data_IF_773538063312
#
_entry.id   IF_773538063312
#
_cell.length_a   1.000
_cell.length_b   1.000
_cell.length_c   1.000
_cell.angle_alpha   90.00
_cell.angle_beta   90.00
_cell.angle_gamma   90.00
#
_symmetry.space_group_name_H-M   'P 1'
#
loop_
_entity.id
_entity.type
_entity.pdbx_description
1 polymer ?
#
# COMPACT_ATOMS: atom_id res chain seq x y z
N UNK A 1 6.86 4.16 -5.37
CA UNK A 1 5.51 4.53 -5.53
C UNK A 1 4.86 3.52 -6.25
N UNK A 2 4.17 2.81 -5.62
CA UNK A 2 2.91 2.21 -6.54
C UNK A 2 1.97 3.30 -7.50
N UNK A 3 2.44 3.88 -7.88
CA UNK A 3 1.90 4.92 -9.26
C UNK A 3 1.76 4.17 -10.35
N UNK A 4 1.77 3.27 -10.96
CA UNK A 4 1.63 2.54 -12.37
C UNK A 4 0.01 2.75 -12.14
N UNK A 5 -0.44 4.07 -12.98
CA UNK A 5 -2.27 3.71 -13.19
C UNK A 5 -2.05 2.44 -14.39
N UNK A 6 -2.91 1.64 -13.46
CA UNK A 6 -3.24 0.07 -14.63
C UNK A 6 -4.45 0.68 -14.67
N UNK A 7 -4.52 0.89 -16.41
CA UNK A 7 -5.60 1.62 -17.16
C UNK A 7 -5.48 0.32 -18.15
N UNK A 8 -6.88 -0.50 -17.86
CA UNK A 8 -6.67 -1.62 -18.20
C UNK A 8 -8.35 -1.00 -19.71
N UNK A 9 -8.27 0.08 -20.28
CA UNK A 9 -9.58 0.62 -20.81
C UNK A 9 -8.57 0.94 -22.11
N UNK A 10 -9.50 0.52 -23.24
CA UNK A 10 -9.63 1.21 -24.75
C UNK A 10 -9.25 2.61 -25.08
N UNK A 11 -10.00 2.89 -24.11
CA UNK A 11 -10.03 4.65 -23.89
C UNK A 11 -8.94 5.56 -23.11
N UNK A 12 -8.05 5.00 -22.50
CA UNK A 12 -7.29 5.58 -21.83
C UNK A 12 -7.57 6.38 -20.74
N UNK A 13 -8.94 5.92 -20.22
CA UNK A 13 -9.68 6.44 -19.21
C UNK A 13 -11.39 7.59 -19.47
N UNK A 14 -10.41 8.06 -20.70
CA UNK A 14 -11.86 8.75 -21.03
C UNK A 14 -13.25 8.65 -20.97
N UNK A 15 -13.45 7.78 -20.73
CA UNK A 15 -14.88 6.78 -21.64
C UNK A 15 -15.56 7.62 -22.55
N UNK A 16 -14.96 7.99 -23.34
CA UNK A 16 -15.18 7.75 -25.02
C UNK A 16 -15.51 7.13 -26.25
N UNK A 17 -15.66 6.21 -25.49
CA UNK A 17 -15.22 4.81 -26.38
C UNK A 17 -15.85 4.69 -27.64
N UNK A 18 -17.23 4.81 -27.71
CA UNK A 18 -17.81 4.61 -28.47
C UNK A 18 -19.42 5.34 -28.60
N UNK A 19 -18.84 6.39 -30.04
CA UNK A 19 -19.45 7.70 -30.13
C UNK A 19 -20.13 8.40 -29.19
N UNK A 20 -19.18 8.36 -28.21
CA UNK A 20 -19.10 9.52 -26.88
C UNK A 20 -19.63 8.50 -25.35
N UNK A 21 -20.19 7.18 -25.95
CA UNK A 21 -20.38 6.51 -24.75
C UNK A 21 -19.46 5.73 -24.05
N UNK A 22 -19.55 5.30 -22.80
CA UNK A 22 -18.70 4.29 -22.00
C UNK A 22 -18.70 3.03 -22.73
N UNK A 23 -17.48 2.42 -22.68
CA UNK A 23 -16.98 1.31 -23.09
C UNK A 23 -17.71 0.41 -22.43
N UNK A 24 -18.20 -1.02 -22.01
CA UNK A 24 -18.57 -2.21 -21.25
C UNK A 24 -17.16 -2.56 -20.79
N UNK A 25 -15.88 -2.50 -21.21
CA UNK A 25 -14.99 -2.69 -20.24
C UNK A 25 -14.28 -1.15 -19.36
N UNK A 26 -15.00 -0.14 -19.62
CA UNK A 26 -14.49 1.14 -18.74
C UNK A 26 -15.42 0.84 -17.75
N UNK A 27 -16.84 0.66 -17.56
CA UNK A 27 -17.90 0.49 -16.51
C UNK A 27 -17.24 -0.66 -15.13
N UNK A 28 -16.88 -2.31 -16.37
CA UNK A 28 -15.97 -3.14 -15.46
C UNK A 28 -14.95 -2.74 -14.41
N UNK A 29 -14.08 -2.15 -15.12
CA UNK A 29 -12.91 -1.31 -14.59
C UNK A 29 -12.98 -0.66 -13.74
N UNK A 30 -13.88 0.73 -13.62
CA UNK A 30 -14.44 1.65 -13.17
C UNK A 30 -15.51 0.71 -11.35
N UNK A 31 -16.05 -0.04 -11.95
CA UNK A 31 -16.86 -1.24 -10.49
C UNK A 31 -15.95 -1.20 -9.89
N UNK A 32 -14.49 -2.46 -10.71
CA UNK A 32 -13.36 -3.03 -9.69
C UNK A 32 -12.93 -2.22 -9.05
N UNK A 33 -12.02 -0.76 -9.70
CA UNK A 33 -11.50 0.23 -9.38
C UNK A 33 -12.35 0.54 -7.79
N UNK A 34 -13.27 0.91 -7.78
CA UNK A 34 -14.42 1.30 -6.54
C UNK A 34 -14.32 0.03 -5.58
N UNK A 35 -14.77 -0.75 -5.74
CA UNK A 35 -14.50 -1.95 -4.88
C UNK A 35 -13.04 -2.03 -4.45
N UNK A 36 -11.94 -2.00 -5.11
CA UNK A 36 -10.74 -1.65 -4.72
C UNK A 36 -10.45 -0.84 -3.97
N UNK A 37 -10.90 1.00 -4.38
CA UNK A 37 -10.53 1.83 -2.86
C UNK A 37 -11.55 1.75 -2.24
N UNK A 38 -13.08 1.24 -1.89
CA UNK A 38 -13.04 0.96 -0.84
C UNK A 38 -12.98 -0.39 0.10
N UNK A 39 -12.38 -0.99 -0.23
CA UNK A 39 -11.34 -2.26 0.65
C UNK A 39 -10.07 -1.04 1.05
N UNK A 40 -9.64 -1.14 0.28
CA UNK A 40 -8.46 -0.30 0.80
C UNK A 40 -8.77 0.91 2.36
N UNK A 41 -9.95 1.71 1.77
CA UNK A 41 -10.13 2.54 2.29
C UNK A 41 -10.89 2.24 3.71
N UNK A 42 -10.91 1.01 3.75
CA UNK A 42 -11.65 0.52 5.05
C UNK A 42 -10.31 -0.21 6.05
N UNK A 43 -9.27 -0.44 5.55
CA UNK A 43 -7.93 -0.45 6.14
C UNK A 43 -7.04 0.52 6.74
N UNK A 44 -7.42 0.86 8.22
CA UNK A 44 -6.40 1.73 8.64
C UNK A 44 -5.36 0.93 9.76
N UNK A 45 -4.43 1.93 9.87
CA UNK A 45 -2.97 2.08 10.45
C UNK A 45 -3.05 0.99 11.61
N UNK A 46 -4.07 1.45 12.96
CA UNK A 46 -4.54 0.79 14.13
C UNK A 46 -5.20 -0.55 13.79
N UNK A 47 -5.66 -0.88 13.09
CA UNK A 47 -6.23 -2.20 12.52
C UNK A 47 -5.00 -2.81 12.00
N UNK A 48 -4.15 -2.59 11.34
CA UNK A 48 -2.72 -3.27 11.01
C UNK A 48 -1.68 -3.59 12.52
N UNK A 49 -1.41 -2.27 13.25
CA UNK A 49 -0.74 -2.41 14.37
C UNK A 49 -1.56 -3.54 15.38
N UNK A 50 -2.51 -3.68 15.00
CA UNK A 50 -3.56 -4.30 16.07
C UNK A 50 -2.93 -6.02 15.59
N UNK A 51 -2.52 -6.29 14.49
CA UNK A 51 -2.19 -7.50 14.08
C UNK A 51 -0.77 -7.89 14.91
N UNK A 52 -1.24 -9.26 15.51
CA UNK A 52 -0.33 -9.72 16.35
C UNK A 52 0.87 -10.15 15.62
N UNK A 53 1.08 -10.69 14.57
CA UNK A 53 2.42 -10.50 14.28
C UNK A 53 3.11 -9.27 13.35
N UNK A 54 2.10 -8.20 13.77
CA UNK A 54 3.37 -7.03 13.28
C UNK A 54 3.67 -6.61 14.61
N UNK A 55 3.13 -6.80 16.37
CA UNK A 55 3.43 -6.45 17.11
C UNK A 55 5.17 -7.31 17.50
N UNK A 56 4.68 -8.51 17.00
CA UNK A 56 5.81 -9.30 16.98
C UNK A 56 7.29 -9.29 16.32
N UNK A 57 6.86 -8.99 15.16
CA UNK A 57 8.24 -7.73 14.25
C UNK A 57 8.16 -6.95 14.81
N UNK A 58 7.74 -5.85 15.27
CA UNK A 58 7.68 -4.77 15.92
C UNK A 58 9.11 -4.78 16.90
N UNK A 59 8.32 -5.20 17.99
CA UNK A 59 9.08 -5.91 19.29
C UNK A 59 10.73 -6.42 19.34
N UNK A 60 10.65 -7.31 17.76
CA UNK A 60 12.51 -7.74 17.73
C UNK A 60 12.83 -6.57 16.60
N UNK A 61 12.35 -6.02 16.04
CA UNK A 61 13.30 -5.28 14.98
C UNK A 61 14.01 -3.74 16.09
N UNK A 62 12.80 -3.80 17.07
CA UNK A 62 13.02 -3.07 18.95
C UNK A 62 13.55 -2.85 19.15
N UNK A 63 14.31 -4.42 19.80
CA UNK A 63 15.40 -5.24 20.76
C UNK A 63 16.27 -5.13 19.87
N UNK A 64 16.89 -5.02 18.34
CA UNK A 64 17.81 -5.12 17.74
C UNK A 64 18.20 -3.67 17.93
N UNK A 65 17.66 -2.60 17.48
CA UNK A 65 18.09 -1.02 17.69
C UNK A 65 18.38 -0.68 18.95
N UNK A 66 17.24 -1.10 20.04
CA UNK A 66 18.14 -0.80 21.54
C UNK A 66 19.56 -1.42 21.86
N UNK A 67 19.92 -2.40 21.16
CA UNK A 67 21.63 -3.19 21.59
C UNK A 67 22.27 -2.44 20.75
N UNK A 68 22.17 -2.16 19.55
CA UNK A 68 22.70 -1.27 18.69
C UNK A 68 23.56 0.55 19.04
N UNK A 69 22.07 0.76 19.76
CA UNK A 69 22.17 2.18 20.67
C UNK A 69 22.98 2.11 22.33
N UNK A 70 23.07 0.85 22.76
CA UNK A 70 23.69 0.55 23.67
C UNK A 70 25.17 -0.08 23.60
N UNK A 71 25.82 0.27 22.11
CA UNK A 71 27.33 -0.48 22.12
C UNK A 71 28.36 0.78 23.03
N UNK A 72 28.67 0.53 23.89
CA UNK A 72 30.26 1.81 24.64
C UNK A 72 30.42 2.19 23.60
N UNK A 73 30.42 3.60 23.42
CA UNK A 73 31.83 4.35 22.68
C UNK A 73 32.80 4.12 23.22
N UNK A 74 33.33 2.88 23.22
CA UNK A 74 34.81 2.63 23.67
C UNK A 74 35.61 1.30 22.73
N UNK A 75 35.34 1.38 21.49
CA UNK A 75 35.88 0.75 20.17
C UNK A 75 36.16 1.28 19.58
N UNK A 76 36.40 2.54 19.50
CA UNK A 76 36.67 3.77 18.18
C UNK A 76 38.33 3.95 18.04
N UNK A 77 38.90 3.77 18.86
CA UNK A 77 40.28 3.90 18.91
C UNK A 77 41.41 2.43 18.84
N UNK A 78 41.63 2.10 17.58
CA UNK A 78 42.92 0.95 17.44
C UNK A 78 43.25 1.00 16.21
#
# INVERSE_FOLDING_TARGET
SVDETVDATKCAGRANCHHGEKCLTHELWSDLSDQIHQFLSNIDLASIISKREFRERATRQQSFQDELIRLPAQEVEA
#
